data_IF_452229477752
#
_entry.id   IF_452229477752
#
_cell.length_a   1.000
_cell.length_b   1.000
_cell.length_c   1.000
_cell.angle_alpha   90.00
_cell.angle_beta   90.00
_cell.angle_gamma   90.00
#
_symmetry.space_group_name_H-M   'P 1'
#
loop_
_entity.id
_entity.type
_entity.pdbx_description
1 polymer ?
#
# COMPACT_ATOMS: atom_id res chain seq x y z
N UNK A 1 -15.25 -16.43 16.76
CA UNK A 1 -15.13 -15.84 15.40
C UNK A 1 -15.81 -14.40 15.26
N UNK A 2 -14.78 -13.82 14.85
CA UNK A 2 -15.52 -12.11 15.05
C UNK A 2 -16.29 -12.41 13.91
N UNK A 3 -17.45 -11.87 13.76
CA UNK A 3 -18.38 -11.91 12.46
C UNK A 3 -17.82 -10.42 12.17
N UNK A 4 -16.63 -10.28 11.21
CA UNK A 4 -16.66 -8.83 10.61
C UNK A 4 -17.67 -8.34 9.58
N UNK A 5 -18.60 -7.47 10.82
CA UNK A 5 -20.00 -7.25 9.85
C UNK A 5 -19.56 -5.68 9.34
N UNK A 6 -19.71 -5.61 7.98
CA UNK A 6 -19.13 -4.34 7.31
C UNK A 6 -19.77 -2.92 7.66
N UNK A 7 -20.80 -3.05 8.65
CA UNK A 7 -21.02 -2.17 9.12
C UNK A 7 -20.73 -1.30 10.41
N UNK A 8 -19.82 -2.59 10.82
CA UNK A 8 -19.19 -2.01 12.31
C UNK A 8 -17.75 -1.26 12.34
N UNK A 9 -18.18 0.00 12.53
CA UNK A 9 -16.80 0.84 12.27
C UNK A 9 -15.61 0.86 13.05
N UNK A 10 -16.20 -0.24 14.37
CA UNK A 10 -14.81 -0.27 15.46
C UNK A 10 -14.00 -1.67 14.40
N UNK A 11 -15.07 -2.59 14.10
CA UNK A 11 -14.39 -3.68 13.44
C UNK A 11 -13.38 -3.37 12.10
N UNK A 12 -13.36 -2.17 11.49
CA UNK A 12 -12.83 -1.63 10.49
C UNK A 12 -11.43 -1.20 10.61
N UNK A 13 -10.68 -1.88 10.00
CA UNK A 13 -9.12 -1.79 10.18
C UNK A 13 -8.11 -0.02 9.64
N UNK A 14 -9.21 0.36 8.98
CA UNK A 14 -8.51 1.70 8.59
C UNK A 14 -9.60 3.19 9.88
N UNK A 15 -9.71 2.39 10.49
CA UNK A 15 -10.50 3.22 12.04
C UNK A 15 -9.43 4.20 12.09
N UNK A 16 -9.94 5.50 12.60
CA UNK A 16 -9.38 6.30 13.00
C UNK A 16 -8.57 5.87 14.19
N UNK A 17 -6.95 6.66 14.81
CA UNK A 17 -6.29 6.08 16.17
C UNK A 17 -6.87 6.19 17.58
N UNK A 18 -7.07 5.31 18.45
CA UNK A 18 -7.80 5.74 19.64
C UNK A 18 -7.48 6.82 20.21
N UNK A 19 -5.79 7.66 20.06
CA UNK A 19 -5.22 8.68 20.59
C UNK A 19 -5.28 9.96 19.35
N UNK A 20 -6.51 11.15 19.78
CA UNK A 20 -6.63 12.30 18.77
C UNK A 20 -4.66 12.47 18.48
N UNK A 21 -4.95 12.58 16.99
CA UNK A 21 -3.38 12.41 16.15
C UNK A 21 -3.74 13.42 15.11
N UNK A 22 -2.85 14.33 15.07
CA UNK A 22 -2.78 15.32 13.42
C UNK A 22 -2.52 14.57 12.24
N UNK A 23 -3.78 14.88 11.45
CA UNK A 23 -4.07 13.78 10.08
C UNK A 23 -4.10 15.28 8.85
N UNK A 24 -3.19 14.18 8.00
CA UNK A 24 -3.37 14.97 6.85
C UNK A 24 -3.78 13.64 5.70
N UNK A 25 -5.09 14.51 4.88
CA UNK A 25 -5.86 13.68 3.93
C UNK A 25 -4.74 14.13 2.37
N UNK A 26 -4.42 13.31 1.61
CA UNK A 26 -3.90 13.30 0.33
C UNK A 26 -4.59 13.38 -0.34
N UNK A 27 -6.23 13.72 -0.61
CA UNK A 27 -6.89 14.18 -1.57
C UNK A 27 -7.39 15.31 -1.55
N UNK A 28 -7.69 15.94 -0.88
CA UNK A 28 -8.12 17.53 -0.69
C UNK A 28 -6.80 18.30 -0.01
N UNK A 29 -5.70 17.86 0.83
CA UNK A 29 -4.47 18.33 1.43
C UNK A 29 -4.68 19.04 2.70
N UNK A 30 -5.73 19.30 3.21
CA UNK A 30 -5.91 19.43 4.52
C UNK A 30 -5.65 18.75 6.17
N UNK A 31 -5.29 19.03 6.88
CA UNK A 31 -4.51 18.92 7.93
C UNK A 31 -5.77 18.86 9.13
N UNK A 32 -6.31 17.83 9.97
CA UNK A 32 -7.56 17.71 10.68
C UNK A 32 -7.16 16.80 11.99
N UNK A 33 -7.53 16.61 12.88
CA UNK A 33 -7.71 16.10 13.79
C UNK A 33 -8.40 14.68 13.40
N UNK A 34 -7.79 13.83 13.92
CA UNK A 34 -7.86 12.23 13.15
C UNK A 34 -9.47 11.85 14.09
N UNK A 35 -10.04 12.21 15.26
CA UNK A 35 -11.15 12.63 15.49
C UNK A 35 -12.42 13.16 14.85
N UNK A 36 -12.06 13.69 13.48
CA UNK A 36 -12.96 14.01 12.67
C UNK A 36 -12.78 13.63 11.32
N UNK A 37 -12.31 12.30 11.65
CA UNK A 37 -12.60 11.29 10.58
C UNK A 37 -14.20 10.69 10.44
N UNK A 38 -14.96 10.85 9.33
CA UNK A 38 -16.41 10.05 9.79
C UNK A 38 -16.51 9.16 8.94
N UNK A 39 -17.61 8.04 9.92
CA UNK A 39 -17.90 6.99 9.16
C UNK A 39 -19.46 6.83 8.48
N UNK A 40 -18.74 6.55 7.60
CA UNK A 40 -20.12 6.98 6.19
C UNK A 40 -19.93 5.50 5.49
N UNK A 41 -21.84 5.32 5.75
CA UNK A 41 -22.38 4.25 4.69
C UNK A 41 -22.82 3.98 3.48
N UNK A 42 -22.10 3.06 2.16
CA UNK A 42 -22.42 3.65 1.12
C UNK A 42 -22.90 2.21 0.54
N UNK A 43 -24.08 1.97 -0.36
CA UNK A 43 -24.49 1.22 -0.69
C UNK A 43 -24.33 0.32 -2.28
N UNK A 44 -23.41 -0.67 -1.91
CA UNK A 44 -22.65 -1.13 -3.18
C UNK A 44 -24.06 -1.80 -4.44
N UNK A 45 -23.67 -1.97 -5.72
CA UNK A 45 -24.70 -2.23 -6.43
C UNK A 45 -25.13 -4.28 -6.61
N UNK A 46 -24.53 -4.38 -5.69
CA UNK A 46 -24.45 -5.79 -5.50
C UNK A 46 -25.42 -5.99 -4.21
N UNK A 47 -26.10 -4.85 -3.94
CA UNK A 47 -27.48 -5.11 -2.75
C UNK A 47 -26.57 -4.89 -1.19
N UNK A 48 -25.08 -4.61 -1.34
CA UNK A 48 -24.87 -4.67 0.48
C UNK A 48 -24.66 -3.17 0.38
N UNK A 49 -24.40 -3.19 2.00
CA UNK A 49 -24.02 -1.95 2.11
C UNK A 49 -23.05 -2.14 3.04
N UNK A 50 -21.66 -1.42 2.71
CA UNK A 50 -20.45 -1.12 3.44
C UNK A 50 -20.24 -0.37 3.71
N UNK A 51 -19.42 0.43 5.08
CA UNK A 51 -19.31 1.13 6.01
C UNK A 51 -17.57 1.53 5.96
N UNK A 52 -17.12 2.95 5.91
CA UNK A 52 -15.68 2.71 5.63
C UNK A 52 -15.48 4.53 6.35
N UNK A 53 -14.29 4.74 6.78
CA UNK A 53 -13.62 6.29 7.09
C UNK A 53 -13.63 6.88 6.50
N UNK A 54 -14.17 8.34 6.38
CA UNK A 54 -13.81 8.58 5.48
C UNK A 54 -12.98 10.51 6.08
N UNK A 55 -12.61 11.49 4.73
CA UNK A 55 -12.04 12.94 5.44
C UNK A 55 -13.85 13.26 5.55
N UNK A 56 -13.73 14.63 6.55
CA UNK A 56 -14.92 15.28 6.78
C UNK A 56 -14.89 16.38 5.60
N UNK A 57 -13.69 16.52 4.85
CA UNK A 57 -14.22 17.45 4.12
C UNK A 57 -15.32 17.54 2.94
N UNK A 58 -16.15 18.59 2.66
CA UNK A 58 -17.04 18.18 1.53
C UNK A 58 -16.26 18.18 0.40
N UNK A 59 -17.06 17.17 -0.66
CA UNK A 59 -16.28 16.47 -1.81
C UNK A 59 -15.19 15.88 -1.74
N UNK A 60 -14.63 15.57 -1.03
CA UNK A 60 -13.59 14.32 -0.31
C UNK A 60 -13.83 13.21 -0.81
N UNK A 61 -12.87 12.59 -1.38
CA UNK A 61 -13.04 10.90 -1.60
C UNK A 61 -12.16 10.40 -0.71
N UNK A 62 -10.99 11.13 -0.22
CA UNK A 62 -10.08 10.71 0.60
C UNK A 62 -11.24 9.21 1.91
N UNK A 63 -10.26 7.85 1.54
CA UNK A 63 -11.34 7.35 2.73
C UNK A 63 -9.61 6.16 3.52
N UNK A 64 -9.83 6.06 4.63
CA UNK A 64 -9.22 5.19 5.24
C UNK A 64 -8.12 5.57 6.26
N UNK A 65 -7.75 5.55 7.48
CA UNK A 65 -6.99 6.07 8.10
C UNK A 65 -5.53 4.77 7.79
N UNK A 66 -4.81 5.70 7.31
CA UNK A 66 -3.36 4.58 6.55
C UNK A 66 -3.62 4.09 5.31
N UNK A 67 -4.35 5.08 4.61
CA UNK A 67 -4.76 4.67 2.85
C UNK A 67 -4.06 6.27 2.58
N UNK A 68 -5.55 6.79 2.65
CA UNK A 68 -5.61 8.10 1.94
C UNK A 68 -5.48 9.22 3.29
N UNK A 69 -5.50 8.94 4.77
CA UNK A 69 -5.21 9.86 5.38
C UNK A 69 -3.98 9.13 6.27
N UNK A 70 -3.48 10.34 6.30
CA UNK A 70 -2.23 9.92 7.19
C UNK A 70 -1.67 10.90 8.23
N UNK A 71 -0.84 10.45 9.30
CA UNK A 71 -0.46 11.15 10.41
C UNK A 71 0.66 12.26 9.60
N UNK A 72 0.21 13.36 10.14
CA UNK A 72 1.31 14.47 9.61
C UNK A 72 2.59 14.06 10.44
N UNK A 73 2.51 13.69 11.58
CA UNK A 73 3.55 13.67 12.43
C UNK A 73 4.97 12.45 11.75
N UNK A 74 5.81 12.71 11.51
CA UNK A 74 7.03 11.57 11.09
C UNK A 74 7.77 10.57 12.37
N UNK A 75 7.24 11.04 13.78
CA UNK A 75 7.18 10.63 14.56
C UNK A 75 5.95 9.66 15.46
N UNK A 76 5.11 9.53 14.25
CA UNK A 76 3.85 8.80 14.59
C UNK A 76 3.83 7.78 15.62
N UNK A 77 3.65 7.01 16.41
CA UNK A 77 3.62 5.48 16.78
C UNK A 77 1.71 4.98 16.74
N UNK A 78 1.83 4.11 16.64
CA UNK A 78 0.57 3.75 16.85
C UNK A 78 0.04 3.12 18.21
N UNK A 79 -1.13 2.69 18.50
CA UNK A 79 -1.25 1.75 19.63
C UNK A 79 -0.48 0.80 20.09
N UNK A 80 0.06 0.06 18.96
CA UNK A 80 1.16 -0.88 19.31
C UNK A 80 2.56 -0.69 18.97
N UNK A 81 3.11 0.74 19.50
CA UNK A 81 4.22 1.44 19.47
C UNK A 81 4.72 1.56 18.09
N UNK A 82 4.18 0.75 17.15
CA UNK A 82 5.00 0.88 15.73
C UNK A 82 4.61 2.19 14.32
N UNK A 83 6.25 2.40 14.17
CA UNK A 83 5.89 3.30 13.30
C UNK A 83 5.35 3.28 12.09
N UNK A 84 4.34 4.08 11.39
CA UNK A 84 3.84 4.36 10.08
C UNK A 84 5.02 4.43 9.20
N UNK A 85 5.73 5.27 9.55
CA UNK A 85 7.19 5.56 8.03
C UNK A 85 8.42 3.99 8.87
N UNK A 86 8.42 3.67 7.78
CA UNK A 86 9.63 2.60 7.69
C UNK A 86 10.80 3.83 7.17
N UNK A 87 11.75 3.83 8.08
CA UNK A 87 13.10 4.73 8.14
C UNK A 87 13.77 4.04 7.20
N UNK A 88 13.81 4.11 5.92
CA UNK A 88 14.76 3.72 4.82
C UNK A 88 16.53 3.09 5.15
N UNK A 89 16.87 3.82 6.07
CA UNK A 89 18.51 4.51 5.81
C UNK A 89 18.96 2.75 7.28
N UNK A 90 18.71 2.45 7.82
CA UNK A 90 19.00 0.99 8.60
C UNK A 90 18.94 -0.43 7.68
N UNK A 91 20.01 -1.00 7.11
CA UNK A 91 20.81 -2.13 7.09
C UNK A 91 20.30 -2.67 5.55
N UNK A 92 20.55 -2.49 4.42
CA UNK A 92 21.32 -3.40 3.38
C UNK A 92 22.50 -4.52 4.58
N UNK A 93 22.20 -5.20 4.30
CA UNK A 93 23.37 -6.85 4.54
C UNK A 93 22.37 -7.66 5.47
N UNK A 94 22.38 -9.35 4.55
CA UNK A 94 22.80 -10.00 4.00
C UNK A 94 21.68 -10.55 3.68
N UNK A 95 21.41 -10.35 2.11
CA UNK A 95 20.52 -11.65 1.35
C UNK A 95 22.00 -12.48 0.84
N UNK A 96 21.92 -13.21 1.32
CA UNK A 96 23.02 -15.05 1.31
C UNK A 96 22.84 -15.06 -0.31
N UNK A 97 23.55 -14.95 -0.79
CA UNK A 97 24.07 -15.29 -2.14
C UNK A 97 24.47 -17.07 -1.68
N UNK A 98 23.43 -18.07 -2.15
CA UNK A 98 24.27 -19.63 -2.40
C UNK A 98 24.17 -19.52 -3.34
N UNK A 99 24.78 -18.68 -4.37
CA UNK A 99 25.10 -19.53 -5.63
C UNK A 99 26.27 -19.92 -5.72
N UNK A 100 25.96 -21.57 -5.40
CA UNK A 100 27.30 -22.99 -5.77
C UNK A 100 26.96 -24.06 -6.16
N UNK A 101 26.38 -24.39 -7.52
CA UNK A 101 27.05 -25.63 -8.19
C UNK A 101 26.71 -25.34 -9.47
N UNK A 102 28.47 -25.06 -9.64
CA UNK A 102 28.47 -25.59 -11.58
C UNK A 102 28.50 -26.54 -12.18
N UNK A 103 27.79 -26.61 -13.26
CA UNK A 103 27.50 -27.83 -14.08
C UNK A 103 28.37 -27.35 -15.08
N UNK A 104 29.97 -27.96 -15.48
CA UNK A 104 30.81 -27.82 -16.55
C UNK A 104 30.25 -28.98 -17.24
N UNK A 105 29.14 -28.59 -18.48
CA UNK A 105 29.12 -29.99 -19.56
C UNK A 105 29.25 -29.27 -21.21
N UNK A 106 30.48 -29.41 -21.71
CA UNK A 106 30.42 -29.86 -23.14
C UNK A 106 29.69 -28.92 -24.37
N UNK A 107 30.46 -28.37 -24.86
CA UNK A 107 31.49 -28.55 -25.77
C UNK A 107 30.98 -28.48 -27.52
N UNK A 108 31.18 -28.07 -27.77
CA UNK A 108 30.36 -28.23 -29.83
C UNK A 108 30.70 -26.92 -30.29
N UNK A 109 32.12 -26.63 -31.27
CA UNK A 109 31.92 -25.71 -32.19
C UNK A 109 31.11 -26.34 -32.94
N UNK A 110 30.79 -25.64 -34.28
CA UNK A 110 31.82 -24.66 -35.55
C UNK A 110 30.79 -23.86 -36.36
N UNK A 111 31.27 -22.59 -36.89
CA UNK A 111 31.77 -22.22 -37.91
C UNK A 111 31.13 -22.14 -39.01
N UNK A 112 30.48 -20.91 -39.79
CA UNK A 112 30.32 -20.95 -41.37
C UNK A 112 29.01 -20.58 -41.80
N UNK A 113 29.43 -19.52 -42.53
CA UNK A 113 28.23 -18.53 -42.99
C UNK A 113 26.71 -18.44 -43.57
N UNK A 114 26.43 -17.44 -44.18
CA UNK A 114 26.56 -16.65 -45.02
C UNK A 114 25.23 -15.94 -45.46
N UNK A 115 25.13 -14.78 -46.25
CA UNK A 115 24.34 -13.57 -46.13
C UNK A 115 22.75 -14.30 -46.81
N UNK A 116 21.63 -13.87 -46.26
CA UNK A 116 20.98 -13.22 -47.36
C UNK A 116 20.31 -12.17 -46.96
N UNK A 117 20.22 -10.70 -47.66
CA UNK A 117 19.49 -9.82 -46.91
C UNK A 117 18.04 -9.77 -48.16
N UNK A 118 17.26 -10.25 -47.49
CA UNK A 118 15.87 -9.58 -47.78
C UNK A 118 14.28 -9.40 -47.33
N UNK A 119 14.12 -8.15 -47.40
CA UNK A 119 12.75 -7.34 -47.09
C UNK A 119 11.84 -7.89 -46.13
N UNK A 120 11.48 -7.09 -44.99
CA UNK A 120 10.06 -6.71 -44.90
C UNK A 120 9.69 -5.46 -44.65
N UNK A 121 8.65 -5.25 -45.89
CA UNK A 121 8.36 -4.02 -46.29
C UNK A 121 7.56 -3.42 -45.27
N UNK A 122 7.64 -1.98 -45.01
CA UNK A 122 6.95 -0.96 -44.67
C UNK A 122 5.52 -0.71 -44.08
#
# INVERSE_FOLDING_TARGET
MATNDPLDADADPFRPPAIPTLVGCLHCGEEYDSYQIEWRVENCGDGRSRGFWCCPMENCDGRGFGFDIFPVDPEYRDENGETMWVDDDENDSELDEGLDSADPLEGGRNDGGDADDDLLPW
#
